data_IF_227658015799
#
_entry.id   IF_227658015799
#
_cell.length_a   1.000
_cell.length_b   1.000
_cell.length_c   1.000
_cell.angle_alpha   90.00
_cell.angle_beta   90.00
_cell.angle_gamma   90.00
#
_symmetry.space_group_name_H-M   'P 1'
#
loop_
_entity.id
_entity.type
_entity.pdbx_description
1 polymer ?
#
# COMPACT_ATOMS: atom_id res chain seq x y z
N UNK A 1 -5.54 7.05 24.51
CA UNK A 1 -4.47 7.79 23.14
C UNK A 1 -4.11 8.93 23.19
N UNK A 2 -2.96 9.49 22.71
CA UNK A 2 -2.56 10.94 22.42
C UNK A 2 -3.44 11.70 21.84
N UNK A 3 -4.08 10.96 20.62
CA UNK A 3 -5.49 11.35 20.06
C UNK A 3 -6.67 11.74 20.72
N UNK A 4 -6.89 10.90 22.10
CA UNK A 4 -8.12 10.99 22.43
C UNK A 4 -8.01 12.27 23.48
N UNK A 5 -6.48 12.98 24.15
CA UNK A 5 -6.25 13.69 24.96
C UNK A 5 -6.25 14.89 24.05
N UNK A 6 -5.67 15.23 22.87
CA UNK A 6 -5.92 16.56 22.10
C UNK A 6 -7.28 16.84 21.81
N UNK A 7 -8.04 15.89 21.62
CA UNK A 7 -9.44 16.09 21.24
C UNK A 7 -10.58 16.08 22.62
N UNK A 8 -10.31 16.14 23.52
CA UNK A 8 -10.80 16.25 24.66
C UNK A 8 -10.07 17.65 25.35
N UNK A 9 -9.04 18.29 24.80
CA UNK A 9 -8.53 19.20 25.12
C UNK A 9 -8.92 20.52 24.10
N UNK A 10 -9.55 20.18 23.22
CA UNK A 10 -10.52 20.87 21.86
C UNK A 10 -9.90 21.57 21.00
N UNK A 11 -8.73 20.82 21.14
CA UNK A 11 -7.57 21.26 19.46
C UNK A 11 -7.43 21.05 17.95
N UNK A 12 -8.04 21.52 17.50
CA UNK A 12 -8.22 21.48 15.82
C UNK A 12 -6.97 20.55 15.45
N UNK A 13 -7.57 19.79 14.37
CA UNK A 13 -6.86 18.31 13.96
C UNK A 13 -7.26 17.67 12.63
N UNK A 14 -6.32 18.05 11.76
CA UNK A 14 -7.01 17.89 10.17
C UNK A 14 -7.36 15.68 9.78
N UNK A 15 -8.25 16.00 9.86
CA UNK A 15 -8.94 14.45 9.24
C UNK A 15 -9.21 13.63 10.54
N UNK A 16 -9.02 14.21 12.04
CA UNK A 16 -9.19 13.73 12.90
C UNK A 16 -10.80 14.35 13.95
N UNK A 17 -10.73 15.40 13.75
CA UNK A 17 -12.39 16.46 14.64
C UNK A 17 -12.24 17.54 13.34
N UNK A 18 -12.23 17.60 11.98
CA UNK A 18 -12.19 18.58 10.56
C UNK A 18 -12.55 17.44 9.46
N UNK A 19 -12.91 18.13 8.81
CA UNK A 19 -13.17 16.90 7.08
C UNK A 19 -12.15 17.36 6.74
N UNK A 20 -11.91 16.28 5.60
CA UNK A 20 -10.78 16.35 4.71
C UNK A 20 -10.80 17.02 3.25
N UNK A 21 -9.29 17.31 2.88
CA UNK A 21 -9.19 18.00 1.48
C UNK A 21 -9.77 19.55 1.56
N UNK A 22 -10.70 19.87 0.40
CA UNK A 22 -11.16 20.78 0.62
C UNK A 22 -11.85 21.51 1.63
N UNK A 23 -12.72 20.32 2.02
CA UNK A 23 -13.53 20.96 2.99
C UNK A 23 -12.61 20.85 4.42
N UNK A 24 -11.62 21.07 4.59
CA UNK A 24 -10.72 20.86 6.01
C UNK A 24 -10.89 22.07 7.05
N UNK A 25 -11.80 23.01 7.07
CA UNK A 25 -11.95 24.08 7.72
C UNK A 25 -13.29 23.81 8.37
N UNK A 26 -13.95 22.67 7.77
CA UNK A 26 -15.35 22.45 8.94
C UNK A 26 -14.90 21.40 9.74
N UNK A 27 -15.02 21.81 10.62
CA UNK A 27 -15.01 21.15 12.17
C UNK A 27 -16.35 20.06 12.75
N UNK A 28 -15.74 19.10 13.17
CA UNK A 28 -17.34 18.02 13.32
C UNK A 28 -17.18 17.83 14.98
N UNK A 29 -18.99 17.54 15.64
CA UNK A 29 -18.76 17.29 16.98
C UNK A 29 -18.52 16.03 17.15
N UNK A 30 -17.75 15.49 18.02
CA UNK A 30 -17.24 14.28 19.13
C UNK A 30 -18.03 12.98 18.48
N UNK A 31 -19.47 13.13 18.37
CA UNK A 31 -20.30 11.82 17.80
C UNK A 31 -19.87 11.55 16.63
N UNK A 32 -19.72 12.41 15.41
CA UNK A 32 -20.21 12.37 14.35
C UNK A 32 -18.34 11.80 13.93
N UNK A 33 -17.23 11.53 14.95
CA UNK A 33 -15.61 11.21 14.45
C UNK A 33 -16.02 9.82 13.66
N UNK A 34 -16.22 9.03 14.74
CA UNK A 34 -16.58 7.81 13.99
C UNK A 34 -17.17 7.92 12.54
N UNK A 35 -17.97 8.26 12.56
CA UNK A 35 -18.44 8.43 11.52
C UNK A 35 -17.83 8.65 10.04
N UNK A 36 -17.07 10.02 10.82
CA UNK A 36 -16.04 10.83 9.69
C UNK A 36 -15.08 9.64 8.90
N UNK A 37 -14.61 8.75 10.19
CA UNK A 37 -13.65 7.72 9.39
C UNK A 37 -13.61 6.85 8.59
N UNK A 38 -15.27 6.46 8.61
CA UNK A 38 -15.35 5.35 8.41
C UNK A 38 -15.98 5.95 6.08
N UNK A 39 -16.67 7.33 6.19
CA UNK A 39 -17.00 8.07 5.52
C UNK A 39 -15.72 8.52 4.21
N UNK A 40 -14.33 8.74 5.07
CA UNK A 40 -13.19 8.58 4.67
C UNK A 40 -12.54 7.45 3.87
N UNK A 41 -13.35 6.50 3.98
CA UNK A 41 -13.15 5.11 3.20
C UNK A 41 -14.24 5.01 2.48
N UNK A 42 -15.42 4.94 2.67
CA UNK A 42 -16.18 5.29 1.85
C UNK A 42 -16.35 6.02 0.22
N UNK A 43 -16.03 7.57 0.57
CA UNK A 43 -16.08 8.21 -0.11
C UNK A 43 -14.81 8.45 -0.75
N UNK A 44 -13.78 7.33 -1.13
CA UNK A 44 -13.28 6.65 -2.08
C UNK A 44 -13.02 5.42 -2.65
N UNK A 45 -13.81 4.70 -2.43
CA UNK A 45 -14.11 3.22 -2.67
C UNK A 45 -14.62 3.55 -4.33
N UNK A 46 -13.92 4.31 -4.88
CA UNK A 46 -13.69 4.08 -6.50
C UNK A 46 -12.95 3.83 -7.42
N UNK A 47 -12.29 2.79 -6.91
CA UNK A 47 -10.91 1.94 -7.84
C UNK A 47 -11.77 1.07 -9.23
N UNK A 48 -11.36 1.68 -10.18
CA UNK A 48 -12.20 1.39 -11.63
C UNK A 48 -10.81 0.43 -12.14
N UNK A 49 -11.08 -0.46 -13.60
CA UNK A 49 -10.28 -0.52 -14.03
C UNK A 49 -9.47 -2.39 -14.07
N UNK A 50 -8.74 -2.98 -14.26
CA UNK A 50 -8.25 -4.20 -14.46
C UNK A 50 -7.91 -4.58 -12.74
N UNK A 51 -8.37 -5.79 -12.44
CA UNK A 51 -8.01 -6.11 -10.66
C UNK A 51 -6.45 -6.22 -10.98
N UNK A 52 -5.55 -5.44 -10.11
CA UNK A 52 -4.37 -5.41 -9.85
C UNK A 52 -4.01 -7.19 -9.45
N UNK A 53 -2.90 -7.30 -9.83
CA UNK A 53 -2.17 -8.58 -8.76
C UNK A 53 -1.88 -8.64 -7.53
N UNK A 54 -2.10 -9.98 -7.06
CA UNK A 54 -2.72 -10.22 -5.70
C UNK A 54 -1.01 -9.58 -4.74
N UNK A 55 0.15 -9.71 -5.65
CA UNK A 55 1.52 -9.53 -4.64
C UNK A 55 1.81 -8.31 -4.76
N UNK A 56 1.21 -7.13 -5.80
CA UNK A 56 1.20 -5.84 -5.29
C UNK A 56 0.22 -5.45 -4.30
N UNK A 57 -0.88 -5.84 -4.01
CA UNK A 57 -1.86 -5.93 -3.00
C UNK A 57 -1.07 -6.03 -1.69
N UNK A 58 -0.69 -7.04 -1.72
CA UNK A 58 0.21 -7.67 0.23
C UNK A 58 0.98 -6.92 0.18
N UNK A 59 2.25 -6.64 -0.86
CA UNK A 59 3.30 -5.97 -0.84
C UNK A 59 2.63 -4.27 -0.20
N UNK A 60 1.57 -3.81 -0.54
CA UNK A 60 0.95 -2.73 -0.02
C UNK A 60 0.57 -2.79 1.65
N UNK A 61 -0.39 -3.86 1.66
CA UNK A 61 -0.66 -4.06 2.92
C UNK A 61 0.55 -4.12 3.88
N UNK A 62 1.60 -5.21 3.55
CA UNK A 62 2.78 -5.14 4.69
C UNK A 62 3.39 -4.05 4.85
N UNK A 63 3.85 -2.61 3.81
CA UNK A 63 4.22 -1.67 4.30
C UNK A 63 3.39 -0.84 4.85
N UNK A 64 1.92 -0.85 4.72
CA UNK A 64 1.68 -0.03 5.34
C UNK A 64 1.07 -0.45 6.97
N UNK A 65 1.26 -1.61 7.22
CA UNK A 65 1.51 -1.97 8.93
C UNK A 65 2.51 -1.64 9.09
N UNK A 66 3.76 -1.78 8.57
CA UNK A 66 5.00 -1.35 8.77
C UNK A 66 5.21 0.20 9.25
N UNK A 67 4.81 1.03 8.17
CA UNK A 67 4.66 2.58 8.48
C UNK A 67 3.61 2.64 9.63
N UNK A 68 2.69 1.82 10.03
CA UNK A 68 1.71 2.16 11.30
C UNK A 68 2.26 1.87 12.52
N UNK A 69 3.44 0.98 12.31
CA UNK A 69 4.36 0.32 13.60
C UNK A 69 4.95 1.36 14.17
N UNK A 70 5.64 2.46 13.43
CA UNK A 70 6.25 3.69 13.83
C UNK A 70 5.84 4.48 14.97
N UNK A 71 4.53 4.13 15.35
CA UNK A 71 4.14 4.72 16.46
C UNK A 71 3.80 6.02 16.25
N UNK A 72 3.04 6.58 15.23
CA UNK A 72 3.28 8.00 14.93
C UNK A 72 1.54 8.25 14.34
N UNK A 73 1.03 7.30 13.77
CA UNK A 73 -0.29 7.29 13.41
C UNK A 73 -1.45 7.69 14.19
N UNK A 74 -1.05 6.95 15.68
CA UNK A 74 -2.51 6.63 16.41
C UNK A 74 -3.32 6.09 15.97
N UNK A 75 -3.46 4.94 15.58
CA UNK A 75 -4.39 3.60 15.33
C UNK A 75 -4.12 2.54 16.67
N UNK A 76 -4.97 1.99 16.62
CA UNK A 76 -5.06 0.54 17.49
C UNK A 76 -4.03 -0.15 16.77
N UNK A 77 -3.51 -1.33 17.62
CA UNK A 77 -2.37 -2.23 17.37
C UNK A 77 -3.51 -3.57 16.79
N UNK A 78 -4.60 -3.47 17.29
CA UNK A 78 -5.45 -4.61 16.95
C UNK A 78 -5.81 -4.37 15.19
N UNK A 79 -5.42 -3.10 14.52
CA UNK A 79 -6.11 -3.16 13.03
C UNK A 79 -5.09 -3.59 12.39
N UNK A 80 -3.69 -3.13 12.82
CA UNK A 80 -2.03 -3.28 12.29
C UNK A 80 -2.24 -5.19 12.43
N UNK A 81 -2.41 -5.16 13.42
CA UNK A 81 -2.26 -7.11 13.70
C UNK A 81 -3.70 -7.94 12.91
N UNK A 82 -4.75 -7.16 12.70
CA UNK A 82 -5.39 -7.77 11.60
C UNK A 82 -4.87 -7.60 10.06
N UNK A 83 -3.89 -6.29 9.95
CA UNK A 83 -3.60 -6.93 8.36
C UNK A 83 -2.78 -8.13 8.45
N UNK A 84 -1.70 -7.47 8.78
CA UNK A 84 -0.84 -8.85 9.42
C UNK A 84 -1.88 -10.50 9.09
N UNK A 85 -2.68 -10.97 10.04
CA UNK A 85 -3.55 -11.79 9.94
C UNK A 85 -3.92 -12.21 8.29
N UNK A 86 -4.67 -11.00 7.92
CA UNK A 86 -5.02 -11.50 6.21
C UNK A 86 -3.92 -11.18 5.52
N UNK A 87 -3.12 -11.31 5.49
CA UNK A 87 -1.31 -11.56 4.87
C UNK A 87 -1.14 -12.74 4.99
N UNK A 88 -1.25 -13.76 6.13
CA UNK A 88 -1.15 -14.68 7.05
C UNK A 88 -2.00 -15.91 6.27
N UNK A 89 -2.78 -15.22 6.25
CA UNK A 89 -3.81 -16.29 5.38
C UNK A 89 -4.53 -16.28 4.43
N UNK A 90 -3.25 -15.69 3.23
CA UNK A 90 -3.57 -15.35 2.05
C UNK A 90 -5.00 -15.04 1.65
N UNK A 91 -5.91 -13.97 2.18
CA UNK A 91 -7.17 -13.15 2.20
C UNK A 91 -6.20 -11.67 1.79
N UNK A 92 -6.60 -11.47 0.25
CA UNK A 92 -6.39 -9.89 -0.42
C UNK A 92 -7.22 -9.51 -0.79
N UNK A 93 -7.49 -8.27 -0.52
CA UNK A 93 -8.20 -7.32 -1.08
C UNK A 93 -8.54 -7.09 -2.36
N UNK A 94 -9.37 -7.12 -3.19
CA UNK A 94 -9.68 -7.07 -4.48
C UNK A 94 -9.54 -5.11 -4.39
N UNK A 95 -8.39 -4.87 -5.47
CA UNK A 95 -7.83 -3.38 -5.66
C UNK A 95 -7.78 -3.26 -7.47
N UNK A 96 -8.00 -2.33 -7.92
CA UNK A 96 -8.52 -2.08 -9.48
C UNK A 96 -7.18 -1.10 -9.57
N UNK A 97 -6.73 -1.23 -10.86
CA UNK A 97 -5.55 0.12 -11.41
C UNK A 97 -5.66 1.53 -11.48
N UNK A 98 -6.90 1.79 -12.00
CA UNK A 98 -7.39 3.39 -11.58
C UNK A 98 -7.88 3.58 -10.40
N UNK A 99 -7.12 4.72 -9.79
CA UNK A 99 -7.66 5.69 -8.92
C UNK A 99 -7.10 7.02 -8.27
N UNK A 100 -5.74 6.09 -7.82
CA UNK A 100 -4.44 6.96 -7.32
C UNK A 100 -4.27 8.03 -8.21
N UNK A 101 -3.93 9.20 -7.46
CA UNK A 101 -2.66 10.07 -7.92
C UNK A 101 -1.34 10.29 -7.91
N UNK A 102 -1.10 9.69 -6.32
CA UNK A 102 0.07 9.56 -6.07
C UNK A 102 0.35 11.04 -5.09
N UNK A 103 -0.11 11.82 -5.07
CA UNK A 103 0.27 13.30 -4.55
C UNK A 103 -0.25 13.26 -2.95
N UNK A 104 -0.89 12.80 -2.74
CA UNK A 104 -1.38 12.95 -1.04
C UNK A 104 -1.29 12.04 -0.23
N UNK A 105 -1.01 10.75 -0.93
CA UNK A 105 -1.78 9.12 -0.61
C UNK A 105 -2.31 8.38 -1.43
N UNK A 106 -2.16 7.44 -1.33
CA UNK A 106 -2.39 6.75 -2.61
C UNK A 106 -4.24 5.57 -1.76
N UNK A 107 -4.97 7.04 -1.69
CA UNK A 107 -6.50 7.02 -1.10
C UNK A 107 -7.18 5.90 -1.44
N UNK A 108 -7.40 6.20 -2.71
CA UNK A 108 -8.74 5.14 -3.28
C UNK A 108 -8.47 3.72 -3.28
N UNK A 109 -6.77 3.03 -3.49
CA UNK A 109 -6.64 1.74 -3.14
C UNK A 109 -6.26 1.04 -1.92
N UNK A 110 -6.03 2.45 -0.92
CA UNK A 110 -6.05 2.08 0.28
C UNK A 110 -7.46 1.91 0.82
N UNK A 111 -8.13 2.67 0.87
CA UNK A 111 -9.10 2.54 0.60
C UNK A 111 -10.33 1.52 0.71
N UNK A 112 -9.70 0.72 -0.27
CA UNK A 112 -10.58 -0.46 -1.01
C UNK A 112 -9.68 -1.83 0.07
N UNK A 113 -8.43 -1.48 0.02
CA UNK A 113 -7.99 -2.18 1.38
C UNK A 113 -8.56 -2.06 2.80
N UNK A 114 -8.47 -0.86 3.52
CA UNK A 114 -8.83 -1.04 4.61
C UNK A 114 -10.60 -0.63 4.33
N UNK A 115 -11.36 -1.28 4.03
CA UNK A 115 -12.89 -1.51 4.01
C UNK A 115 -12.87 -2.48 4.02
N UNK A 116 -12.31 -3.60 3.64
CA UNK A 116 -12.02 -4.74 3.65
C UNK A 116 -11.54 -5.73 5.04
N UNK A 117 -10.21 -4.80 5.41
CA UNK A 117 -9.81 -4.74 6.72
C UNK A 117 -10.84 -4.72 8.02
N UNK A 118 -11.30 -3.81 7.87
CA UNK A 118 -12.46 -3.23 9.33
C UNK A 118 -13.65 -4.05 9.21
N UNK A 119 -13.93 -4.79 7.47
CA UNK A 119 -15.37 -5.37 7.55
C UNK A 119 -16.40 -4.50 6.86
N UNK A 120 -16.57 -3.10 6.39
CA UNK A 120 -17.15 -2.28 6.90
C UNK A 120 -18.74 -2.41 5.59
N UNK A 121 -18.94 -3.27 4.51
CA UNK A 121 -19.67 -3.94 3.78
C UNK A 121 -19.78 -4.86 3.03
N UNK A 122 -20.42 -5.77 2.76
CA UNK A 122 -20.55 -6.66 1.58
C UNK A 122 -20.08 -6.58 0.19
N UNK A 123 -20.08 -5.48 -0.09
CA UNK A 123 -19.84 -4.72 -1.47
C UNK A 123 -18.04 -4.69 -1.81
N UNK A 124 -17.17 -5.11 -0.44
CA UNK A 124 -15.93 -5.01 -0.46
C UNK A 124 -15.60 -6.18 -0.78
N UNK A 125 -14.67 -6.87 -1.73
CA UNK A 125 -14.29 -8.12 -2.33
C UNK A 125 -12.78 -8.45 -2.28
N UNK A 126 -12.73 -9.71 -1.86
CA UNK A 126 -11.16 -10.03 -1.08
C UNK A 126 -11.24 -11.44 -2.24
N UNK A 127 -9.87 -11.70 -2.64
CA UNK A 127 -9.10 -12.78 -3.50
C UNK A 127 -8.74 -14.12 -2.51
N UNK A 128 -9.27 -15.03 -2.12
CA UNK A 128 -8.68 -15.95 -1.26
C UNK A 128 -8.84 -17.40 -2.05
N UNK A 129 -7.78 -17.82 -2.29
CA UNK A 129 -7.25 -18.92 -2.76
C UNK A 129 -8.07 -19.01 -4.15
N UNK A 130 -8.09 -18.14 -4.96
CA UNK A 130 -8.13 -18.08 -6.27
C UNK A 130 -9.14 -17.64 -6.73
N UNK A 131 -10.27 -17.54 -5.38
CA UNK A 131 -11.81 -17.33 -5.39
C UNK A 131 -12.29 -16.13 -4.94
N UNK A 132 -13.40 -15.13 -5.63
CA UNK A 132 -13.58 -13.88 -5.02
C UNK A 132 -14.89 -14.11 -4.20
N UNK A 133 -14.61 -13.84 -2.89
CA UNK A 133 -15.69 -13.32 -1.90
C UNK A 133 -15.57 -11.72 -1.17
N UNK A 134 -16.96 -12.04 -0.83
CA UNK A 134 -16.97 -9.98 0.01
C UNK A 134 -16.49 -10.66 1.33
N UNK A 135 -15.78 -9.37 2.11
CA UNK A 135 -15.18 -8.80 2.96
C UNK A 135 -15.86 -9.45 4.49
N UNK A 136 -17.19 -9.36 4.62
CA UNK A 136 -17.66 -10.07 5.59
C UNK A 136 -17.55 -11.42 5.60
N UNK A 137 -17.93 -12.35 4.51
CA UNK A 137 -17.39 -13.94 4.35
C UNK A 137 -16.33 -13.88 4.68
N UNK A 138 -15.04 -13.09 4.42
CA UNK A 138 -13.55 -13.44 4.59
C UNK A 138 -13.31 -12.62 6.01
N UNK A 139 -14.23 -11.89 6.76
CA UNK A 139 -13.93 -11.98 8.46
C UNK A 139 -14.07 -13.31 8.71
N UNK A 140 -15.54 -13.72 8.21
CA UNK A 140 -15.64 -14.74 8.77
C UNK A 140 -14.72 -16.10 9.56
N UNK A 141 -14.30 -16.07 7.79
CA UNK A 141 -12.78 -17.21 7.96
C UNK A 141 -12.14 -17.07 8.36
N UNK A 142 -11.69 -16.01 9.51
CA UNK A 142 -10.89 -15.54 10.36
C UNK A 142 -11.34 -15.38 11.80
N UNK A 143 -12.35 -15.85 11.88
CA UNK A 143 -13.15 -15.50 12.96
C UNK A 143 -13.10 -14.10 13.92
N UNK A 144 -13.49 -12.82 12.74
CA UNK A 144 -13.23 -11.86 13.33
C UNK A 144 -14.92 -11.44 13.04
N UNK A 145 -14.73 -9.94 13.94
CA UNK A 145 -15.75 -9.15 13.43
C UNK A 145 -15.82 -8.04 12.94
N UNK A 146 -16.66 -6.92 12.64
CA UNK A 146 -16.05 -5.46 11.68
C UNK A 146 -15.59 -4.65 13.10
N UNK A 147 -14.48 -4.13 12.63
CA UNK A 147 -14.43 -3.52 13.61
C UNK A 147 -14.67 -1.28 13.18
N UNK A 148 -15.46 -1.12 14.40
CA UNK A 148 -15.84 0.34 14.53
C UNK A 148 -14.21 1.17 14.42
N UNK A 149 -13.91 2.30 13.61
CA UNK A 149 -12.79 3.07 13.59
C UNK A 149 -13.22 4.09 14.51
N UNK A 150 -12.51 4.45 15.61
CA UNK A 150 -11.65 5.33 16.54
C UNK A 150 -11.17 6.78 15.71
N UNK A 151 -11.47 7.86 16.28
CA UNK A 151 -10.66 9.37 15.87
C UNK A 151 -9.62 8.67 14.74
N UNK A 152 -9.10 9.25 14.11
CA UNK A 152 -7.97 9.37 12.97
C UNK A 152 -7.39 7.91 12.12
N UNK A 153 -8.18 6.44 12.90
CA UNK A 153 -8.21 5.60 12.27
C UNK A 153 -8.26 5.17 10.72
N UNK A 154 -9.77 5.64 9.99
CA UNK A 154 -9.85 5.89 8.99
C UNK A 154 -8.75 6.27 7.90
N UNK A 155 -8.43 7.49 8.42
CA UNK A 155 -7.10 8.38 8.00
C UNK A 155 -5.82 7.88 7.88
N UNK A 156 -6.09 6.99 9.00
CA UNK A 156 -4.29 6.16 9.27
C UNK A 156 -4.65 5.07 9.03
N UNK A 157 -4.94 4.35 8.34
CA UNK A 157 -5.45 3.79 7.29
C UNK A 157 -5.19 4.21 5.42
N UNK A 158 -6.05 4.99 5.31
CA UNK A 158 -5.52 5.23 4.05
C UNK A 158 -5.03 5.80 3.55
N UNK A 159 -4.33 7.00 4.40
CA UNK A 159 -3.31 8.70 4.12
C UNK A 159 -1.54 7.70 4.13
N UNK A 160 -1.07 7.51 2.83
CA UNK A 160 0.24 7.42 2.78
C UNK A 160 0.53 6.72 1.19
N UNK A 161 1.87 6.43 1.14
CA UNK A 161 2.02 5.73 -0.71
C UNK A 161 2.35 4.34 -0.44
N UNK A 162 1.64 3.97 0.66
CA UNK A 162 2.07 2.58 1.01
C UNK A 162 1.17 1.39 -0.50
N UNK A 163 0.76 1.91 -1.18
CA UNK A 163 0.45 0.95 -2.64
C UNK A 163 1.22 1.50 -3.52
N UNK A 164 1.57 2.46 -4.10
CA UNK A 164 2.26 2.72 -4.90
C UNK A 164 3.88 2.55 -4.73
N UNK A 165 4.40 2.36 -3.59
CA UNK A 165 5.51 1.75 -2.54
C UNK A 165 5.39 0.35 -2.47
N UNK A 166 4.40 -0.25 -2.59
CA UNK A 166 4.20 -1.67 -2.79
C UNK A 166 4.51 -2.26 -4.31
N UNK A 167 3.82 -1.52 -5.81
CA UNK A 167 3.90 -1.96 -6.72
C UNK A 167 5.39 -1.28 -7.28
N UNK A 168 5.92 -0.29 -6.53
CA UNK A 168 7.44 -0.43 -7.23
C UNK A 168 8.83 -1.00 -6.42
N UNK A 169 8.19 -1.79 -5.29
CA UNK A 169 9.03 -2.87 -4.63
C UNK A 169 9.14 -4.49 -5.23
N UNK A 170 7.90 -4.29 -6.31
CA UNK A 170 7.78 -5.54 -6.83
C UNK A 170 7.94 -4.96 -8.41
N UNK A 171 8.13 -3.96 -9.01
CA UNK A 171 8.70 -3.85 -10.37
C UNK A 171 10.39 -3.57 -10.08
N UNK A 172 11.03 -2.88 -9.15
CA UNK A 172 12.60 -3.26 -8.60
C UNK A 172 12.93 -4.77 -8.69
N UNK A 173 11.95 -5.43 -8.00
CA UNK A 173 12.67 -7.28 -7.99
C UNK A 173 13.02 -7.30 -9.66
N UNK A 174 11.62 -7.08 -10.10
CA UNK A 174 11.70 -7.69 -11.57
C UNK A 174 12.69 -7.28 -12.49
N UNK A 175 12.94 -5.88 -12.52
CA UNK A 175 13.72 -5.17 -13.28
C UNK A 175 15.24 -5.38 -12.70
N UNK A 176 15.84 -6.00 -11.61
CA UNK A 176 17.07 -6.91 -10.99
C UNK A 176 16.90 -8.20 -11.70
N UNK A 177 15.84 -8.52 -11.89
CA UNK A 177 16.16 -10.23 -12.57
C UNK A 177 15.86 -10.17 -14.44
N UNK A 178 15.38 -9.01 -14.44
CA UNK A 178 15.60 -8.87 -16.39
C UNK A 178 16.44 -8.32 -16.60
N UNK A 179 17.66 -7.64 -15.43
CA UNK A 179 18.81 -6.82 -15.95
C UNK A 179 19.88 -8.01 -15.98
N UNK A 180 19.87 -8.89 -15.02
CA UNK A 180 20.59 -9.66 -14.64
C UNK A 180 20.76 -10.98 -15.93
N UNK A 181 19.41 -11.31 -16.48
CA UNK A 181 19.34 -12.38 -18.17
C UNK A 181 19.38 -11.24 -18.92
N UNK A 182 19.33 -10.07 -19.22
CA UNK A 182 19.74 -9.28 -20.22
C UNK A 182 21.33 -8.93 -20.69
N UNK A 183 22.23 -9.52 -19.38
CA UNK A 183 23.75 -9.04 -19.06
C UNK A 183 24.02 -10.42 -19.71
N UNK A 184 23.44 -11.71 -19.48
CA UNK A 184 24.40 -12.90 -20.28
C UNK A 184 23.51 -12.92 -21.67
N UNK A 185 22.20 -12.55 -21.76
CA UNK A 185 22.12 -12.62 -23.54
C UNK A 185 22.89 -11.53 -24.23
N UNK A 186 23.33 -10.26 -24.06
CA UNK A 186 24.45 -9.89 -24.46
C UNK A 186 25.66 -10.39 -24.38
N UNK A 187 26.10 -11.07 -23.24
CA UNK A 187 26.94 -11.63 -23.54
C UNK A 187 27.21 -13.28 -24.46
N UNK A 188 26.24 -13.48 -24.64
CA UNK A 188 25.90 -14.82 -25.84
C UNK A 188 25.79 -13.92 -26.93
N UNK A 189 25.21 -12.33 -27.67
CA UNK A 189 25.49 -12.60 -28.66
C UNK A 189 27.13 -11.87 -29.19
N UNK A 190 27.58 -11.35 -28.02
CA UNK A 190 29.27 -11.03 -28.31
C UNK A 190 29.48 -12.57 -28.74
N UNK A 191 29.74 -13.33 -28.11
CA UNK A 191 30.41 -14.84 -28.64
C UNK A 191 29.64 -14.93 -30.20
N UNK A 192 28.25 -14.68 -30.16
CA UNK A 192 27.51 -15.72 -31.63
C UNK A 192 28.36 -14.56 -32.38
N UNK A 193 28.47 -13.12 -32.19
CA UNK A 193 29.47 -12.43 -33.20
C UNK A 193 30.53 -12.14 -33.29
N UNK A 194 31.09 -13.18 -32.55
CA UNK A 194 32.84 -12.92 -33.02
C UNK A 194 32.96 -11.94 -31.81
N UNK A 195 32.60 -10.85 -31.11
CA UNK A 195 33.18 -9.81 -30.60
C UNK A 195 34.31 -9.57 -29.85
N UNK A 196 34.82 -8.78 -30.07
CA UNK A 196 36.05 -8.61 -28.88
C UNK A 196 35.91 -8.65 -27.46
N UNK A 197 36.11 -9.42 -26.43
CA UNK A 197 36.06 -8.75 -25.08
C UNK A 197 36.93 -7.80 -24.20
N UNK A 198 37.76 -7.17 -25.63
CA UNK A 198 38.58 -5.94 -24.87
C UNK A 198 38.05 -4.85 -24.57
N UNK A 199 36.54 -4.48 -24.76
CA UNK A 199 36.11 -3.38 -24.68
C UNK A 199 35.91 -3.40 -23.42
N UNK A 200 35.34 -4.28 -22.43
CA UNK A 200 34.98 -4.65 -21.36
C UNK A 200 36.37 -4.72 -20.02
N UNK A 201 37.41 -4.81 -20.64
CA UNK A 201 38.84 -4.86 -19.60
C UNK A 201 38.50 -4.12 -18.47
N UNK A 202 38.40 -4.12 -17.04
CA UNK A 202 38.10 -3.76 -15.96
C UNK A 202 39.17 -2.57 -16.29
N UNK A 203 40.51 -2.29 -16.81
CA UNK A 203 41.22 -1.17 -16.76
C UNK A 203 40.68 0.03 -17.66
N UNK A 204 39.90 -0.09 -18.58
CA UNK A 204 39.21 0.68 -18.94
C UNK A 204 37.92 1.30 -18.50
N UNK A 205 36.98 0.45 -17.38
CA UNK A 205 36.25 1.03 -16.78
C UNK A 205 36.37 2.06 -15.79
N UNK A 206 37.78 0.81 -14.74
CA UNK A 206 37.95 1.44 -13.79
C UNK A 206 38.39 3.25 -14.01
N UNK A 207 38.93 3.78 -14.96
CA UNK A 207 39.44 5.18 -15.02
C UNK A 207 38.15 6.17 -15.36
N UNK A 208 37.07 5.46 -15.42
CA UNK A 208 35.50 6.31 -15.53
C UNK A 208 34.88 6.24 -14.14
N UNK A 209 34.50 7.44 -13.65
CA UNK A 209 33.77 7.12 -12.52
C UNK A 209 31.85 6.92 -12.78
N UNK A 210 31.82 5.63 -13.35
CA UNK A 210 30.44 5.51 -12.88
C UNK A 210 30.07 4.03 -12.72
N UNK A 211 29.62 4.16 -11.22
CA UNK A 211 29.46 2.69 -10.95
C UNK A 211 28.97 1.63 -11.42
N UNK A 212 27.78 2.07 -12.10
CA UNK A 212 27.02 1.24 -13.21
C UNK A 212 27.70 0.83 -14.37
N UNK A 213 28.65 1.39 -14.82
CA UNK A 213 29.72 1.05 -15.97
C UNK A 213 30.41 0.35 -15.36
N UNK A 214 31.19 0.38 -14.17
CA UNK A 214 32.43 -0.73 -14.11
C UNK A 214 31.69 -2.00 -13.60
N UNK A 215 30.44 -2.19 -12.70
CA UNK A 215 29.29 -3.37 -12.47
C UNK A 215 29.13 -4.01 -13.86
N UNK A 216 28.53 -3.43 -14.60
CA UNK A 216 28.25 -3.96 -16.14
C UNK A 216 29.31 -4.66 -16.86
N UNK A 217 30.52 -3.91 -16.88
CA UNK A 217 31.60 -4.65 -17.96
C UNK A 217 32.26 -5.72 -16.93
#
# INVERSE_FOLDING_TARGET
>A
NYIDKIIDEGKTIYGVNTNFGGMAKKHLPIEELPLLQENAIWSHKCSIGKQLPVEHVRASMLIRANALMRGVSGIRLELIERVLKFLNADLTPVVREYGSIGASGDLIPLAQIAGVIIGLDSSFKVNYLGSEIDALNALSKLELKPIKLGPKEGLALVNGTSFSTGIATQCIYEVDRLFSLAMHLHSFFIQALQGSSKPFDPFIHKHKPHEGQIRVA
#
